data_IF_906881948050
#
_entry.id   IF_906881948050
#
_cell.length_a   1.000
_cell.length_b   1.000
_cell.length_c   1.000
_cell.angle_alpha   90.00
_cell.angle_beta   90.00
_cell.angle_gamma   90.00
#
_symmetry.space_group_name_H-M   'P 1'
#
loop_
_entity.id
_entity.type
_entity.pdbx_description
1 polymer ?
#
# COMPACT_ATOMS: atom_id res chain seq x y z
N UNK A 1 -14.36 21.13 11.97
CA UNK A 1 -16.29 21.32 11.59
C UNK A 1 -15.49 21.88 9.67
N UNK A 2 -14.48 21.75 9.14
CA UNK A 2 -13.96 22.36 8.14
C UNK A 2 -13.68 21.07 7.30
N UNK A 3 -13.89 19.51 7.77
CA UNK A 3 -13.16 18.39 6.85
C UNK A 3 -14.45 18.20 5.56
N UNK A 4 -16.10 18.50 6.57
CA UNK A 4 -17.16 17.62 5.04
C UNK A 4 -17.17 18.38 3.79
N UNK A 5 -16.26 19.01 4.11
CA UNK A 5 -16.52 20.05 2.80
C UNK A 5 -15.05 19.97 1.79
N UNK A 6 -14.10 19.41 2.02
CA UNK A 6 -13.19 19.15 0.76
C UNK A 6 -13.00 17.46 0.19
N UNK A 7 -14.01 16.59 1.19
CA UNK A 7 -14.22 15.03 0.26
C UNK A 7 -15.04 14.89 -0.55
N UNK A 8 -14.90 15.21 -1.79
CA UNK A 8 -15.78 14.68 -2.59
C UNK A 8 -16.66 13.25 -2.19
N UNK A 9 -16.78 12.47 -1.53
CA UNK A 9 -17.19 11.49 -1.39
C UNK A 9 -18.84 11.77 -0.46
N UNK A 10 -19.02 13.02 0.70
CA UNK A 10 -19.79 13.34 1.34
C UNK A 10 -20.99 14.22 0.38
N UNK A 11 -20.55 15.12 -0.58
CA UNK A 11 -21.86 15.38 -1.38
C UNK A 11 -22.34 13.91 -1.77
N UNK A 12 -21.88 13.20 -2.68
CA UNK A 12 -22.21 12.00 -3.41
C UNK A 12 -22.98 10.98 -2.48
N UNK A 13 -22.90 10.95 -1.04
CA UNK A 13 -23.59 10.35 -0.22
C UNK A 13 -25.18 11.01 0.04
N UNK A 14 -25.00 12.28 0.19
CA UNK A 14 -25.91 13.40 0.37
C UNK A 14 -26.71 13.37 -0.90
N UNK A 15 -26.42 13.18 -2.22
CA UNK A 15 -27.35 13.19 -2.79
C UNK A 15 -27.91 12.09 -3.43
N UNK A 16 -26.89 10.88 -3.12
CA UNK A 16 -27.84 9.54 -2.98
C UNK A 16 -28.56 9.66 -2.00
N UNK A 17 -28.82 9.93 -0.67
CA UNK A 17 -29.78 10.18 0.36
C UNK A 17 -31.45 11.05 -0.18
N UNK A 18 -30.82 11.67 -0.96
CA UNK A 18 -31.82 12.79 -1.40
C UNK A 18 -32.69 12.03 -2.46
N UNK A 19 -31.85 11.31 -3.50
CA UNK A 19 -33.05 10.38 -4.40
C UNK A 19 -33.39 9.51 -3.86
N UNK A 20 -32.73 9.19 -3.04
CA UNK A 20 -33.36 7.86 -2.17
C UNK A 20 -34.99 8.61 -1.53
N UNK A 21 -34.72 9.82 -0.81
CA UNK A 21 -36.08 10.31 -0.50
C UNK A 21 -37.19 10.71 -1.56
N UNK A 22 -36.57 10.98 -2.73
CA UNK A 22 -37.36 11.60 -3.78
C UNK A 22 -38.22 10.05 -4.43
N UNK A 23 -37.15 8.95 -4.67
CA UNK A 23 -38.25 7.99 -5.47
C UNK A 23 -38.67 7.13 -4.66
N UNK A 24 -38.68 7.54 -3.28
CA UNK A 24 -39.82 6.78 -2.38
C UNK A 24 -41.07 7.35 -2.07
N UNK A 25 -41.11 8.56 -2.45
CA UNK A 25 -42.00 9.40 -2.16
C UNK A 25 -42.97 9.38 -3.07
N UNK A 26 -42.52 9.16 -4.74
CA UNK A 26 -43.06 8.94 -5.93
C UNK A 26 -43.69 7.62 -5.78
N UNK A 27 -43.58 6.83 -4.92
CA UNK A 27 -44.17 5.35 -5.41
C UNK A 27 -43.31 4.25 -5.56
N UNK A 28 -41.88 4.60 -5.53
CA UNK A 28 -40.67 3.39 -6.15
C UNK A 28 -40.58 2.82 -4.55
N UNK A 29 -39.69 1.28 -4.51
CA UNK A 29 -39.41 0.61 -3.50
C UNK A 29 -37.91 0.78 -4.05
N UNK A 30 -36.78 1.62 -3.12
CA UNK A 30 -35.51 2.16 -3.23
C UNK A 30 -34.83 0.95 -2.28
N UNK A 31 -33.85 0.39 -3.32
CA UNK A 31 -32.69 -0.59 -2.64
C UNK A 31 -31.52 -0.11 -2.66
N UNK A 32 -30.91 -0.23 -1.97
CA UNK A 32 -29.32 0.69 -1.99
C UNK A 32 -28.82 -0.86 -2.33
N UNK A 33 -27.60 -0.85 -3.50
CA UNK A 33 -27.13 -1.86 -3.87
C UNK A 33 -26.29 -2.22 -2.45
N UNK A 34 -26.40 -3.69 -1.87
CA UNK A 34 -25.18 -4.08 -0.74
C UNK A 34 -24.27 -4.25 -0.77
N UNK A 35 -22.78 -3.94 -0.13
CA UNK A 35 -22.22 -4.31 0.30
C UNK A 35 -20.63 -3.10 -0.44
N UNK A 36 -19.31 -3.43 -0.02
CA UNK A 36 -18.21 -2.26 0.03
C UNK A 36 -18.16 -2.68 -1.57
N UNK A 37 -18.43 -2.53 -2.62
CA UNK A 37 -18.39 -2.49 -3.75
C UNK A 37 -18.26 -1.17 -4.67
N UNK A 38 -17.82 -1.56 -6.04
CA UNK A 38 -17.95 -0.68 -7.53
C UNK A 38 -19.12 0.26 -7.47
N UNK A 39 -20.03 -0.22 -6.61
CA UNK A 39 -21.84 0.30 -7.04
C UNK A 39 -22.16 1.01 -5.34
N UNK A 40 -21.14 1.61 -4.76
CA UNK A 40 -21.85 1.70 -3.48
C UNK A 40 -22.72 3.13 -3.40
N UNK A 41 -22.86 3.79 -4.84
CA UNK A 41 -23.76 4.85 -4.40
C UNK A 41 -24.71 4.29 -5.03
N UNK A 42 -24.87 3.16 -5.96
CA UNK A 42 -25.74 2.75 -7.00
C UNK A 42 -27.03 2.36 -6.19
N UNK A 43 -28.70 2.50 -7.03
CA UNK A 43 -29.82 2.03 -6.42
C UNK A 43 -30.77 1.20 -7.55
N UNK A 44 -31.41 0.60 -7.00
CA UNK A 44 -32.09 -0.15 -7.42
C UNK A 44 -33.37 0.26 -6.93
N UNK A 45 -34.28 0.47 -7.61
CA UNK A 45 -35.36 1.07 -7.90
C UNK A 45 -36.43 -0.12 -8.66
N UNK A 46 -37.92 0.14 -7.91
CA UNK A 46 -39.09 -0.79 -8.28
C UNK A 46 -40.23 0.08 -8.22
N UNK A 47 -40.56 -0.22 -9.51
CA UNK A 47 -41.88 0.90 -9.53
C UNK A 47 -43.13 -0.05 -8.84
N UNK A 48 -43.58 0.32 -7.95
CA UNK A 48 -44.74 -0.01 -7.31
C UNK A 48 -46.54 -0.28 -8.35
N UNK A 49 -46.81 0.21 -9.27
CA UNK A 49 -47.54 0.02 -10.08
C UNK A 49 -47.14 -1.10 -11.23
N UNK A 50 -46.25 -0.59 -12.04
CA UNK A 50 -45.94 -1.26 -12.96
C UNK A 50 -44.60 -2.99 -12.37
N UNK A 51 -44.15 -3.09 -11.30
CA UNK A 51 -43.65 -3.99 -10.77
C UNK A 51 -41.85 -3.63 -11.67
N UNK A 52 -41.88 -2.78 -12.81
CA UNK A 52 -40.77 -2.51 -13.10
C UNK A 52 -39.05 -2.60 -12.31
N UNK A 53 -38.23 -3.07 -13.24
CA UNK A 53 -36.80 -3.34 -11.94
C UNK A 53 -35.76 -1.77 -12.73
N UNK A 54 -35.62 -0.76 -12.30
CA UNK A 54 -34.81 -0.08 -12.67
C UNK A 54 -33.68 -0.07 -12.27
N UNK A 55 -32.64 0.43 -12.72
CA UNK A 55 -30.98 0.27 -12.28
C UNK A 55 -30.76 1.38 -12.31
N UNK A 56 -30.37 2.11 -11.26
CA UNK A 56 -30.28 3.86 -11.03
C UNK A 56 -28.38 3.58 -11.01
N UNK A 57 -27.52 3.74 -11.71
CA UNK A 57 -25.89 3.83 -11.77
C UNK A 57 -25.73 5.00 -11.69
N UNK A 58 -24.24 5.29 -10.29
CA UNK A 58 -23.59 6.11 -10.03
C UNK A 58 -22.51 6.12 -10.92
N UNK A 59 -21.79 6.79 -12.10
CA UNK A 59 -20.79 7.16 -12.96
C UNK A 59 -20.03 7.92 -12.61
N UNK A 60 -18.95 8.57 -13.67
CA UNK A 60 -17.79 9.17 -13.40
C UNK A 60 -16.37 8.65 -12.78
N UNK A 61 -15.86 10.10 -12.36
CA UNK A 61 -14.34 10.29 -11.79
C UNK A 61 -14.34 9.42 -10.77
N UNK A 62 -15.32 9.59 -9.37
CA UNK A 62 -15.23 8.70 -8.40
C UNK A 62 -15.36 7.35 -8.19
N UNK A 63 -16.21 6.72 -9.13
CA UNK A 63 -16.28 5.48 -9.21
C UNK A 63 -14.94 5.25 -9.93
N UNK A 64 -14.48 5.69 -11.17
CA UNK A 64 -13.40 5.23 -11.82
C UNK A 64 -11.85 5.12 -10.37
N UNK A 65 -11.92 6.03 -9.59
CA UNK A 65 -11.06 6.23 -8.72
C UNK A 65 -11.27 4.86 -7.62
N UNK A 66 -12.54 4.91 -7.08
CA UNK A 66 -12.94 3.66 -6.09
C UNK A 66 -12.41 1.85 -7.20
N UNK A 67 -12.80 1.90 -8.27
CA UNK A 67 -12.29 1.24 -8.84
C UNK A 67 -11.18 0.56 -8.78
N UNK A 68 -10.52 1.78 -8.85
CA UNK A 68 -8.52 1.50 -9.39
C UNK A 68 -8.36 1.21 -7.89
N UNK A 69 -8.62 1.96 -6.90
CA UNK A 69 -8.06 1.50 -5.46
C UNK A 69 -8.61 -0.08 -5.31
N UNK A 70 -9.75 -0.22 -5.54
CA UNK A 70 -10.15 -1.84 -5.30
C UNK A 70 -8.87 -3.02 -6.06
N UNK A 71 -9.28 -2.79 -7.25
CA UNK A 71 -7.87 -3.45 -8.17
C UNK A 71 -6.67 -2.99 -7.33
N UNK A 72 -5.89 -1.75 -7.58
CA UNK A 72 -5.02 -2.02 -6.83
C UNK A 72 -5.02 -2.72 -5.69
N UNK A 73 -5.59 -2.09 -4.32
CA UNK A 73 -5.49 -3.18 -3.37
C UNK A 73 -5.67 -4.60 -3.38
N UNK A 74 -6.05 -5.17 -4.21
CA UNK A 74 -6.27 -6.73 -4.59
C UNK A 74 -5.48 -7.26 -5.37
N UNK A 75 -4.73 -6.29 -6.23
CA UNK A 75 -3.48 -6.40 -6.76
C UNK A 75 -2.31 -6.59 -5.39
N UNK A 76 -2.44 -5.37 -4.91
CA UNK A 76 -1.40 -5.71 -3.47
C UNK A 76 -1.09 -6.45 -2.07
N UNK A 77 -2.56 -7.49 -2.08
CA UNK A 77 -3.10 -8.51 -1.28
C UNK A 77 -2.05 -10.03 -2.07
N UNK A 78 -2.71 -9.78 -3.66
CA UNK A 78 -1.78 -10.92 -4.53
C UNK A 78 -0.59 -10.87 -4.61
N UNK A 79 0.41 -9.49 -4.31
CA UNK A 79 1.61 -9.58 -4.53
C UNK A 79 2.18 -9.84 -3.08
N UNK A 80 1.58 -9.78 -1.56
CA UNK A 80 2.24 -9.63 -0.94
C UNK A 80 1.96 -11.68 -0.71
N UNK A 81 1.23 -12.30 -1.11
CA UNK A 81 0.69 -13.73 -1.21
C UNK A 81 2.18 -14.21 -2.12
N UNK A 82 1.93 -13.66 -3.33
CA UNK A 82 2.84 -14.32 -4.23
C UNK A 82 4.58 -13.90 -3.64
N UNK A 83 4.83 -12.91 -3.58
CA UNK A 83 6.21 -12.56 -2.59
C UNK A 83 6.37 -13.44 -1.54
N UNK A 84 5.61 -14.27 -0.71
CA UNK A 84 5.71 -14.86 0.48
C UNK A 84 5.99 -16.07 0.05
N UNK A 85 5.22 -16.57 -0.75
CA UNK A 85 5.36 -18.32 -1.01
C UNK A 85 6.08 -18.50 -1.71
N UNK A 86 6.94 -17.07 -3.03
CA UNK A 86 8.32 -17.76 -3.72
C UNK A 86 9.00 -17.31 -2.79
N UNK A 87 9.29 -16.61 -1.60
CA UNK A 87 10.32 -16.90 -0.35
C UNK A 87 10.00 -17.67 0.04
N UNK A 88 8.87 -18.41 0.80
CA UNK A 88 9.18 -20.35 1.38
C UNK A 88 9.47 -21.16 0.44
N UNK A 89 9.00 -21.11 -0.71
CA UNK A 89 9.82 -22.18 -1.70
C UNK A 89 11.27 -22.05 -1.79
N UNK A 90 11.84 -20.85 -1.92
CA UNK A 90 12.99 -20.42 -2.26
C UNK A 90 14.13 -20.72 -0.65
N UNK A 91 13.95 -20.01 0.40
CA UNK A 91 14.08 -20.45 1.49
C UNK A 91 13.78 -22.31 2.12
N UNK A 92 12.92 -22.37 1.74
CA UNK A 92 12.47 -24.01 2.43
C UNK A 92 11.88 -23.19 3.96
N UNK A 93 11.52 -21.88 4.29
CA UNK A 93 11.58 -21.75 6.15
C UNK A 93 10.50 -20.53 6.06
N UNK A 94 9.14 -21.16 6.55
CA UNK A 94 8.25 -19.81 7.04
C UNK A 94 8.58 -18.81 7.53
N UNK A 95 9.44 -18.59 8.54
CA UNK A 95 10.12 -17.96 9.66
C UNK A 95 11.04 -16.75 8.84
N UNK A 96 11.96 -17.39 8.06
CA UNK A 96 12.90 -16.32 7.14
C UNK A 96 12.06 -15.52 6.23
N UNK A 97 11.10 -16.37 5.72
CA UNK A 97 9.89 -15.57 4.53
C UNK A 97 9.26 -14.75 4.91
N UNK A 98 8.31 -15.00 6.57
CA UNK A 98 8.02 -13.73 7.08
C UNK A 98 8.81 -12.60 7.51
N UNK A 99 9.65 -12.93 7.90
CA UNK A 99 11.12 -11.93 8.62
C UNK A 99 11.50 -10.88 7.17
N UNK A 100 11.25 -11.29 6.15
CA UNK A 100 11.58 -10.86 4.98
C UNK A 100 10.54 -9.93 4.72
N UNK A 101 9.09 -10.41 4.33
CA UNK A 101 7.72 -9.92 4.15
C UNK A 101 7.32 -8.80 4.95
N UNK A 102 7.96 -9.32 6.23
CA UNK A 102 6.92 -8.76 7.34
C UNK A 102 8.01 -7.16 7.98
N UNK A 103 9.05 -7.63 7.41
CA UNK A 103 10.03 -6.44 7.97
C UNK A 103 9.14 -5.26 6.59
N UNK A 104 9.60 -5.61 5.36
CA UNK A 104 9.22 -5.38 4.45
C UNK A 104 7.47 -4.13 4.40
N UNK A 105 6.50 -5.38 5.49
CA UNK A 105 5.60 -4.63 5.47
C UNK A 105 5.62 -3.38 6.19
N UNK A 106 6.27 -3.07 7.15
CA UNK A 106 6.71 -1.91 8.46
C UNK A 106 7.19 -0.94 8.00
N UNK A 107 7.61 -0.81 6.08
CA UNK A 107 8.23 0.35 5.41
C UNK A 107 6.41 0.61 5.10
N UNK A 108 5.64 0.47 5.10
CA UNK A 108 4.07 1.19 4.61
C UNK A 108 4.07 2.30 5.92
N UNK A 109 4.44 2.41 7.15
CA UNK A 109 4.47 3.10 8.25
C UNK A 109 5.00 4.35 7.38
N UNK A 110 6.11 4.40 7.02
CA UNK A 110 6.81 5.40 6.40
C UNK A 110 6.34 6.34 5.08
N UNK A 111 5.04 5.18 4.48
CA UNK A 111 4.35 5.91 3.21
C UNK A 111 3.51 6.55 3.80
N UNK A 112 2.48 6.54 5.01
CA UNK A 112 1.48 6.83 5.67
C UNK A 112 1.49 8.16 6.34
N UNK A 113 3.40 8.19 7.00
CA UNK A 113 3.91 9.20 8.17
C UNK A 113 3.91 10.16 6.58
N UNK A 114 4.89 9.83 5.58
CA UNK A 114 5.19 10.81 4.42
C UNK A 114 3.69 11.79 3.88
N UNK A 115 3.19 10.70 3.55
CA UNK A 115 1.52 11.12 2.75
C UNK A 115 1.19 12.77 3.90
N UNK A 116 0.80 12.39 5.24
CA UNK A 116 0.55 13.00 6.15
C UNK A 116 1.42 14.36 5.80
N UNK A 117 2.98 14.27 6.19
CA UNK A 117 3.78 15.23 6.21
C UNK A 117 3.62 15.95 5.23
N UNK A 118 3.60 15.55 4.01
CA UNK A 118 3.61 16.03 2.73
C UNK A 118 2.25 17.04 2.56
N UNK A 119 1.11 16.23 3.07
CA UNK A 119 -0.18 16.77 3.28
C UNK A 119 -0.09 18.15 4.16
N UNK A 120 0.38 18.17 5.48
CA UNK A 120 0.90 19.23 6.31
C UNK A 120 1.54 20.64 5.61
N UNK A 121 2.75 19.99 5.10
CA UNK A 121 3.65 21.10 4.10
C UNK A 121 4.24 21.86 2.86
N UNK A 122 2.68 21.30 2.30
CA UNK A 122 2.83 21.08 0.81
C UNK A 122 1.34 22.01 0.83
N UNK A 123 1.10 22.92 0.07
CA UNK A 123 -0.36 23.83 0.00
C UNK A 123 -1.36 22.77 -0.84
N UNK A 124 -0.60 22.07 -1.49
CA UNK A 124 -1.42 21.07 -2.08
C UNK A 124 -1.95 19.72 -1.32
N UNK A 125 -2.85 19.40 -0.94
CA UNK A 125 -3.17 18.64 -1.01
C UNK A 125 -2.74 16.99 -1.22
N UNK A 126 -1.86 16.53 -0.89
CA UNK A 126 -1.57 15.01 -1.47
C UNK A 126 -2.29 14.24 -0.54
N UNK A 127 -3.52 13.67 -1.08
CA UNK A 127 -4.07 12.51 -0.27
C UNK A 127 -3.75 11.00 -0.81
N UNK A 128 -3.74 10.29 0.01
CA UNK A 128 -3.13 8.91 -0.45
C UNK A 128 -4.35 8.52 -1.89
N UNK A 129 -3.67 8.99 -2.77
CA UNK A 129 -4.15 8.46 -4.42
C UNK A 129 -4.08 7.17 -4.73
N UNK A 130 -4.78 7.00 -6.41
CA UNK A 130 -4.02 5.61 -6.59
C UNK A 130 -2.94 5.15 -7.58
N UNK A 131 -2.55 6.65 -7.77
CA UNK A 131 -0.69 6.53 -7.89
C UNK A 131 0.19 6.26 -6.60
N UNK A 132 -0.52 6.74 -5.25
CA UNK A 132 0.25 6.61 -4.10
C UNK A 132 0.28 4.90 -4.15
N UNK A 133 -0.82 4.20 -3.89
CA UNK A 133 -0.61 2.72 -3.87
C UNK A 133 -0.07 1.82 -5.03
N UNK A 134 0.45 2.18 -6.05
CA UNK A 134 0.87 1.73 -6.84
C UNK A 134 2.67 2.04 -6.25
N UNK A 135 3.50 2.99 -5.65
CA UNK A 135 4.34 3.29 -4.84
C UNK A 135 4.37 2.56 -3.60
N UNK A 136 3.49 2.09 -2.72
CA UNK A 136 3.27 1.22 -2.14
C UNK A 136 3.81 -0.37 -2.22
N UNK A 137 3.43 -0.78 -3.54
CA UNK A 137 2.86 -1.83 -4.74
C UNK A 137 5.00 -1.97 -4.95
N UNK A 138 5.37 -0.97 -5.04
CA UNK A 138 6.68 -0.87 -5.80
C UNK A 138 7.48 -1.09 -4.46
N UNK A 139 7.29 -0.11 -3.29
CA UNK A 139 8.50 -0.15 -1.83
C UNK A 139 8.48 -1.78 -1.25
N UNK A 140 7.30 -2.41 -1.54
CA UNK A 140 7.05 -3.50 -0.80
C UNK A 140 8.51 -4.28 -1.33
N UNK A 141 8.45 -4.70 -3.02
CA UNK A 141 9.34 -5.15 -3.79
C UNK A 141 10.71 -4.67 -3.82
N UNK A 142 11.21 -3.46 -3.52
CA UNK A 142 12.22 -2.84 -3.43
C UNK A 142 12.89 -3.22 -1.74
N UNK A 143 12.05 -3.16 -0.94
CA UNK A 143 12.38 -3.58 0.27
C UNK A 143 12.40 -4.96 0.74
N UNK A 144 11.91 -5.94 0.15
CA UNK A 144 11.89 -7.56 0.28
C UNK A 144 13.15 -8.01 -0.31
N UNK A 145 13.62 -7.52 -1.28
CA UNK A 145 14.60 -7.10 -2.16
C UNK A 145 15.74 -6.99 -1.29
N UNK A 146 15.76 -6.25 -0.85
CA UNK A 146 17.06 -5.47 0.11
C UNK A 146 17.35 -6.66 1.64
N UNK A 147 15.85 -6.76 1.98
CA UNK A 147 15.97 -7.61 3.21
C UNK A 147 16.24 -9.24 2.50
N UNK A 148 16.35 -9.34 1.40
CA UNK A 148 15.97 -10.76 1.06
C UNK A 148 17.98 -10.76 0.73
N UNK A 149 18.29 -9.87 0.35
CA UNK A 149 19.76 -9.75 -0.04
C UNK A 149 20.79 -10.02 1.37
N UNK A 150 20.45 -9.26 2.27
CA UNK A 150 20.76 -9.15 3.83
C UNK A 150 20.92 -10.83 4.39
N UNK A 151 19.52 -11.19 4.46
CA UNK A 151 19.31 -12.95 4.55
C UNK A 151 20.34 -13.30 4.07
N UNK A 152 20.67 -13.66 2.74
CA UNK A 152 21.59 -14.15 1.64
C UNK A 152 22.37 -14.49 2.33
N UNK A 153 23.31 -13.22 2.22
CA UNK A 153 24.32 -12.75 2.88
C UNK A 153 24.78 -12.98 4.36
N UNK A 154 23.99 -13.87 5.15
CA UNK A 154 24.15 -13.91 6.48
C UNK A 154 24.36 -15.49 6.46
N UNK A 155 23.04 -16.06 5.82
CA UNK A 155 23.51 -17.27 5.55
C UNK A 155 24.42 -18.00 5.28
N UNK A 156 24.88 -17.38 3.86
CA UNK A 156 25.70 -17.70 3.41
C UNK A 156 27.41 -17.98 4.42
N UNK A 157 27.54 -16.54 5.07
CA UNK A 157 28.48 -16.62 6.21
C UNK A 157 28.35 -17.48 7.23
N UNK A 158 27.21 -17.84 7.40
CA UNK A 158 27.24 -19.23 8.72
C UNK A 158 27.42 -20.40 8.03
N UNK A 159 26.77 -20.76 7.26
CA UNK A 159 26.81 -21.58 6.47
C UNK A 159 27.98 -22.36 5.39
N UNK A 160 28.85 -21.36 4.88
CA UNK A 160 30.40 -22.04 4.12
C UNK A 160 31.20 -21.02 4.50
N UNK A 161 30.82 -20.01 5.59
CA UNK A 161 32.47 -19.67 6.35
C UNK A 161 32.52 -19.64 7.81
N UNK A 162 31.62 -20.52 8.61
CA UNK A 162 31.43 -20.73 9.70
C UNK A 162 30.95 -19.92 10.62
N UNK A 163 30.73 -18.94 10.06
CA UNK A 163 31.22 -17.41 11.31
C UNK A 163 29.23 -17.69 12.33
N UNK A 164 29.54 -17.51 13.61
CA UNK A 164 28.80 -17.46 14.23
C UNK A 164 27.76 -15.99 13.93
N UNK A 165 26.16 -16.82 14.60
CA UNK A 165 24.85 -15.79 13.92
C UNK A 165 25.35 -14.58 13.88
N UNK A 166 25.54 -13.59 15.25
CA UNK A 166 25.84 -12.49 15.68
C UNK A 166 26.67 -11.70 15.21
N UNK A 167 27.74 -12.47 14.87
CA UNK A 167 28.78 -11.98 14.07
C UNK A 167 28.59 -11.96 12.42
N UNK A 168 27.92 -12.73 12.02
CA UNK A 168 27.37 -13.53 10.74
C UNK A 168 26.32 -11.94 10.05
N UNK A 169 25.53 -12.03 11.12
CA UNK A 169 24.66 -10.45 10.67
C UNK A 169 24.96 -9.35 11.13
N UNK A 170 26.18 -9.09 11.59
CA UNK A 170 26.51 -7.74 12.14
C UNK A 170 27.62 -7.50 10.67
N UNK A 171 27.97 -8.62 10.01
CA UNK A 171 29.03 -8.56 8.97
C UNK A 171 28.47 -7.94 7.61
N UNK A 172 27.25 -8.84 7.45
CA UNK A 172 26.23 -8.56 6.69
C UNK A 172 25.28 -7.53 6.59
N UNK A 173 25.26 -6.95 7.15
CA UNK A 173 24.87 -5.48 8.06
C UNK A 173 25.54 -4.30 7.76
N UNK A 174 27.16 -4.22 7.95
CA UNK A 174 28.06 -3.80 7.70
C UNK A 174 27.99 -3.97 5.97
N UNK A 175 27.83 -4.72 5.85
CA UNK A 175 28.21 -5.06 4.09
C UNK A 175 27.33 -4.30 2.80
N UNK A 176 26.09 -4.52 3.23
CA UNK A 176 25.30 -4.42 2.43
C UNK A 176 24.78 -3.06 2.66
N UNK A 177 25.11 -2.42 3.49
CA UNK A 177 24.29 -0.90 4.21
C UNK A 177 25.06 0.00 3.08
N UNK A 178 25.98 -0.19 2.55
CA UNK A 178 26.80 0.85 1.11
C UNK A 178 26.02 0.65 -0.04
N UNK A 179 25.35 -1.00 -0.50
CA UNK A 179 24.50 -0.57 -1.47
C UNK A 179 22.90 -0.66 -0.73
N UNK A 180 22.47 -1.08 0.28
CA UNK A 180 20.87 -0.36 0.54
C UNK A 180 21.03 1.19 0.20
N UNK A 181 22.14 1.73 1.36
CA UNK A 181 21.76 3.22 1.02
C UNK A 181 21.97 3.78 -0.38
N UNK A 182 22.68 3.49 -1.22
CA UNK A 182 22.68 3.91 -2.47
C UNK A 182 21.31 3.65 -3.29
N UNK A 183 20.73 2.35 -3.55
CA UNK A 183 19.32 2.23 -3.81
C UNK A 183 18.52 3.48 -3.15
N UNK A 184 18.45 3.55 -2.04
CA UNK A 184 17.82 4.47 -1.37
C UNK A 184 17.85 6.07 -2.20
N UNK A 185 19.29 6.74 -1.95
CA UNK A 185 19.56 7.61 -2.64
C UNK A 185 18.83 7.91 -4.00
N UNK A 186 19.09 6.70 -5.01
CA UNK A 186 18.45 7.13 -6.38
C UNK A 186 16.99 7.00 -6.38
N UNK A 187 16.13 6.19 -5.73
CA UNK A 187 15.02 6.75 -5.43
C UNK A 187 14.32 7.60 -4.86
N UNK A 188 14.75 8.14 -3.86
CA UNK A 188 14.62 9.33 -3.68
C UNK A 188 15.03 10.53 -4.59
N UNK A 189 16.11 10.37 -5.06
CA UNK A 189 16.46 11.30 -6.19
C UNK A 189 15.46 11.14 -7.39
N UNK A 190 15.06 9.99 -7.69
CA UNK A 190 14.41 9.91 -8.70
C UNK A 190 12.82 10.24 -8.72
N UNK A 191 12.30 10.10 -7.88
CA UNK A 191 11.15 10.27 -6.49
C UNK A 191 10.96 11.73 -6.46
N UNK A 192 11.81 12.60 -6.28
CA UNK A 192 11.37 13.61 -6.01
C UNK A 192 11.36 14.23 -7.46
N UNK A 193 11.56 14.04 -8.39
CA UNK A 193 11.16 14.43 -9.75
C UNK A 193 9.27 14.28 -9.85
N UNK A 194 9.05 13.03 -9.54
CA UNK A 194 7.50 12.62 -9.76
C UNK A 194 6.72 13.55 -8.50
N UNK A 195 7.68 13.78 -7.27
CA UNK A 195 6.79 14.19 -6.27
C UNK A 195 6.05 15.46 -6.72
N UNK A 196 6.72 16.44 -7.69
CA UNK A 196 6.19 17.50 -8.00
C UNK A 196 5.31 17.66 -8.96
N UNK A 197 4.77 16.12 -9.70
CA UNK A 197 4.15 15.72 -10.87
C UNK A 197 2.63 15.71 -10.27
N UNK A 198 1.52 16.77 -10.72
CA UNK A 198 -0.09 16.46 -10.63
C UNK A 198 -0.25 15.16 -10.30
N UNK A 199 0.21 14.29 -11.56
CA UNK A 199 -0.82 13.06 -11.50
C UNK A 199 0.43 12.07 -10.88
N UNK A 200 1.59 12.20 -10.80
CA UNK A 200 2.56 11.57 -10.06
C UNK A 200 2.94 11.66 -8.87
N UNK A 201 2.54 12.56 -8.35
CA UNK A 201 3.39 12.97 -6.93
C UNK A 201 3.04 12.24 -5.49
N UNK A 202 1.89 11.47 -6.11
CA UNK A 202 1.33 10.41 -4.63
C UNK A 202 2.49 9.54 -4.46
N UNK A 203 2.77 8.88 -6.00
CA UNK A 203 3.90 7.91 -6.02
C UNK A 203 4.97 8.62 -5.85
N UNK A 204 5.93 9.87 -6.08
CA UNK A 204 6.74 9.83 -5.16
C UNK A 204 6.93 10.26 -4.43
N UNK A 205 5.97 10.81 -3.43
CA UNK A 205 5.94 11.22 -2.31
C UNK A 205 5.81 9.30 -1.00
N UNK A 206 5.58 8.87 -1.85
CA UNK A 206 5.51 7.18 -1.41
C UNK A 206 6.54 6.94 -1.39
N UNK A 207 7.11 6.96 -2.11
CA UNK A 207 8.46 6.10 -2.97
C UNK A 207 9.35 6.81 -1.58
N UNK A 208 9.84 8.26 -1.53
CA UNK A 208 10.63 9.10 -1.12
C UNK A 208 10.65 8.31 0.49
N UNK A 209 9.44 8.60 1.13
CA UNK A 209 9.02 8.43 2.41
C UNK A 209 8.80 6.62 3.13
N UNK A 210 8.54 5.75 1.98
CA UNK A 210 8.73 4.20 2.61
C UNK A 210 10.23 3.81 2.40
N UNK A 211 11.49 4.78 1.51
CA UNK A 211 12.12 4.40 1.15
C UNK A 211 13.51 4.71 2.40
N UNK A 212 12.77 5.96 2.79
CA UNK A 212 13.77 6.07 4.25
C UNK A 212 13.27 5.22 5.23
N UNK A 213 12.07 4.83 5.55
CA UNK A 213 11.77 3.96 6.35
C UNK A 213 12.30 2.56 6.09
N UNK A 214 12.21 2.11 4.95
CA UNK A 214 12.70 1.25 4.49
C UNK A 214 14.15 0.51 4.30
N UNK A 215 15.00 1.72 4.76
CA UNK A 215 16.14 1.80 4.75
C UNK A 215 16.37 1.03 6.51
N UNK A 216 15.97 1.89 7.23
CA UNK A 216 16.07 1.80 9.01
C UNK A 216 15.51 0.53 9.29
N UNK A 217 14.32 0.37 8.35
CA UNK A 217 13.82 -1.55 8.12
C UNK A 217 15.28 -2.19 8.47
N UNK A 218 15.69 -2.13 7.13
CA UNK A 218 15.74 -3.36 6.34
C UNK A 218 18.01 -3.53 7.02
N UNK A 219 18.23 -2.24 7.84
CA UNK A 219 19.49 -2.13 8.55
C UNK A 219 19.21 -2.57 9.96
N UNK A 220 18.47 -2.51 10.92
CA UNK A 220 18.05 -2.03 12.34
C UNK A 220 16.95 -3.86 12.24
N UNK A 221 15.80 -3.31 12.01
CA UNK A 221 14.82 -3.91 12.30
C UNK A 221 14.97 -5.85 11.58
N UNK A 222 15.23 -5.95 10.47
CA UNK A 222 15.59 -7.17 9.74
C UNK A 222 16.96 -7.78 10.43
N UNK A 223 17.76 -7.43 10.69
CA UNK A 223 18.99 -8.07 11.99
C UNK A 223 18.69 -8.44 13.46
N UNK A 224 17.54 -7.47 13.74
CA UNK A 224 17.11 -8.11 15.03
C UNK A 224 16.12 -9.10 15.27
N UNK A 225 15.67 -9.15 14.18
CA UNK A 225 14.57 -10.28 13.67
C UNK A 225 15.52 -11.56 13.81
N UNK A 226 16.33 -11.65 12.76
CA UNK A 226 17.46 -12.75 12.65
C UNK A 226 17.51 -13.50 13.86
N UNK A 227 18.65 -12.66 14.67
CA UNK A 227 18.79 -12.65 15.58
C UNK A 227 18.55 -13.54 16.51
N UNK A 228 16.88 -13.36 17.17
CA UNK A 228 16.00 -13.47 17.87
C UNK A 228 15.91 -15.00 17.05
N UNK A 229 15.14 -15.29 16.10
CA UNK A 229 14.72 -16.28 15.28
C UNK A 229 15.72 -17.42 15.01
N UNK A 230 15.47 -18.71 15.19
CA UNK A 230 16.43 -19.96 15.50
C UNK A 230 16.30 -20.61 14.15
N UNK A 231 15.70 -20.11 13.04
CA UNK A 231 15.59 -20.59 11.77
C UNK A 231 16.70 -20.50 10.99
N UNK A 232 17.71 -19.27 11.35
CA UNK A 232 19.15 -19.04 10.72
C UNK A 232 20.29 -19.50 11.74
#
# INVERSE_FOLDING_TARGET
RSTDNESQVYPLLDAREKMVEYFSNHGYVVKKQEGMSTFMFDLTVVDKQTGEHFLLRWDGEMKVTLDTFRYLGAAFIAALILIFLLMVIYYKSYAISAIILGGSFLSIIGVIIGHWVADVVTADTFFLTATSLIGFIALMGISSRNSLLLVDFTKDLIQNHDVEKKRAIAIASATRAKPILLTAIAIILGSALLASDPIFGGLGVALISGTVVAVIVSIIFVPVLMDNTKAI
#
